data_IF_390182602807
#
_entry.id   IF_390182602807
#
_cell.length_a   1.000
_cell.length_b   1.000
_cell.length_c   1.000
_cell.angle_alpha   90.00
_cell.angle_beta   90.00
_cell.angle_gamma   90.00
#
_symmetry.space_group_name_H-M   'P 1'
#
loop_
_entity.id
_entity.type
_entity.pdbx_description
1 polymer ?
#
# COMPACT_ATOMS: atom_id res chain seq x y z
N UNK A 1 2.06 -15.28 26.89
CA UNK A 1 0.68 -15.81 26.23
C UNK A 1 1.25 -15.90 24.98
N UNK A 2 0.96 -17.13 24.53
CA UNK A 2 1.95 -17.92 23.02
C UNK A 2 1.00 -16.99 21.71
N UNK A 3 1.70 -16.21 20.94
CA UNK A 3 1.67 -15.54 20.25
C UNK A 3 0.77 -16.46 18.87
N UNK A 4 -0.46 -16.27 18.38
CA UNK A 4 -1.42 -17.56 18.18
C UNK A 4 -0.86 -16.96 16.56
N UNK A 5 -0.16 -18.34 15.83
CA UNK A 5 0.46 -18.36 14.88
C UNK A 5 -0.64 -19.11 13.72
N UNK A 6 -0.51 -18.23 12.39
CA UNK A 6 -1.11 -18.77 11.42
C UNK A 6 -0.23 -19.02 10.36
N UNK A 7 -0.31 -20.15 9.27
CA UNK A 7 0.20 -19.29 7.44
C UNK A 7 -0.64 -18.79 6.39
N UNK A 8 -2.23 -18.69 7.15
CA UNK A 8 -3.12 -18.26 6.14
C UNK A 8 -2.84 -17.01 5.91
N UNK A 9 -2.15 -15.67 6.62
CA UNK A 9 -2.30 -14.41 6.39
C UNK A 9 -1.00 -14.40 5.24
N UNK A 10 -0.13 -15.10 4.61
CA UNK A 10 0.96 -15.37 4.07
C UNK A 10 -0.12 -15.51 2.30
N UNK A 11 -1.07 -16.02 2.50
CA UNK A 11 -1.65 -16.50 0.97
C UNK A 11 -2.38 -15.46 0.70
N UNK A 12 -2.90 -14.07 1.02
CA UNK A 12 -2.95 -13.26 0.81
C UNK A 12 -1.88 -12.55 -0.09
N UNK A 13 -1.32 -12.36 0.37
CA UNK A 13 0.14 -11.69 -0.40
C UNK A 13 0.72 -12.65 -1.49
N UNK A 14 1.29 -14.49 -1.31
CA UNK A 14 1.59 -14.94 -1.71
C UNK A 14 0.90 -15.66 -3.32
N UNK A 15 -0.46 -15.82 -2.84
CA UNK A 15 -1.15 -16.35 -4.16
C UNK A 15 -1.57 -14.87 -5.42
N UNK A 16 -1.54 -13.71 -5.07
CA UNK A 16 -1.04 -12.59 -5.93
C UNK A 16 0.20 -12.96 -6.81
N UNK A 17 1.23 -12.94 -5.76
CA UNK A 17 2.60 -12.48 -5.78
C UNK A 17 3.13 -13.97 -7.10
N UNK A 18 3.29 -14.78 -6.85
CA UNK A 18 3.51 -16.12 -7.31
C UNK A 18 2.80 -16.33 -8.91
N UNK A 19 1.56 -15.63 -9.21
CA UNK A 19 0.62 -16.02 -9.86
C UNK A 19 1.45 -14.94 -11.02
N UNK A 20 1.87 -13.52 -10.10
CA UNK A 20 1.99 -12.72 -11.31
C UNK A 20 3.47 -12.32 -11.81
N UNK A 21 3.91 -13.66 -11.44
CA UNK A 21 5.68 -14.17 -12.68
C UNK A 21 5.45 -15.39 -13.17
N UNK A 22 4.12 -16.18 -12.59
CA UNK A 22 4.10 -16.94 -13.72
C UNK A 22 2.88 -16.61 -15.04
N UNK A 23 2.30 -15.53 -15.05
CA UNK A 23 1.59 -15.06 -15.92
C UNK A 23 2.43 -15.08 -16.89
N UNK A 24 3.44 -14.32 -17.40
CA UNK A 24 4.25 -14.09 -18.53
C UNK A 24 4.81 -15.07 -19.35
N UNK A 25 4.90 -16.25 -18.65
CA UNK A 25 5.66 -17.56 -18.69
C UNK A 25 4.44 -18.30 -19.58
N UNK A 26 3.23 -18.57 -18.71
CA UNK A 26 1.71 -19.14 -18.79
C UNK A 26 0.92 -18.50 -20.17
N UNK A 27 1.39 -17.55 -20.19
CA UNK A 27 0.63 -15.86 -21.46
C UNK A 27 1.33 -16.72 -22.58
N UNK A 28 2.56 -16.52 -22.24
CA UNK A 28 2.93 -17.16 -24.00
C UNK A 28 2.98 -18.19 -24.16
N UNK A 29 2.42 -19.85 -23.68
CA UNK A 29 1.80 -20.47 -24.27
C UNK A 29 0.61 -21.03 -24.13
N UNK A 30 -0.15 -20.07 -23.85
CA UNK A 30 -2.00 -20.78 -23.37
C UNK A 30 -2.52 -19.58 -23.01
N UNK A 31 -2.24 -18.45 -23.72
CA UNK A 31 -3.54 -16.91 -23.49
C UNK A 31 -4.63 -16.75 -22.85
N UNK A 32 -5.57 -17.92 -23.11
CA UNK A 32 -7.04 -18.34 -22.39
C UNK A 32 -6.86 -19.02 -20.56
N UNK A 33 -5.97 -19.16 -20.66
CA UNK A 33 -5.96 -18.76 -19.11
C UNK A 33 -5.24 -18.09 -18.51
N UNK A 34 -4.64 -16.89 -18.93
CA UNK A 34 -4.62 -15.70 -17.91
C UNK A 34 -5.48 -15.53 -17.11
N UNK A 35 -6.74 -14.93 -17.76
CA UNK A 35 -7.68 -14.69 -17.21
C UNK A 35 -8.61 -14.99 -15.81
N UNK A 36 -8.53 -16.38 -16.00
CA UNK A 36 -9.04 -17.73 -15.21
C UNK A 36 -7.85 -17.90 -14.15
N UNK A 37 -6.69 -17.83 -14.07
CA UNK A 37 -5.66 -17.68 -13.32
C UNK A 37 -5.47 -16.48 -12.36
N UNK A 38 -5.46 -15.22 -12.92
CA UNK A 38 -5.69 -13.87 -12.29
C UNK A 38 -7.19 -14.02 -11.49
N UNK A 39 -8.25 -14.69 -11.62
CA UNK A 39 -9.37 -14.66 -10.91
C UNK A 39 -9.57 -15.73 -9.41
N UNK A 40 -8.53 -16.93 -9.93
CA UNK A 40 -8.58 -17.83 -8.88
C UNK A 40 -7.34 -17.28 -7.49
N UNK A 41 -6.13 -16.47 -8.39
CA UNK A 41 -5.34 -15.69 -7.41
C UNK A 41 -6.01 -14.80 -6.69
N UNK A 42 -6.92 -13.92 -7.49
CA UNK A 42 -7.59 -13.09 -6.83
C UNK A 42 -8.27 -13.61 -5.74
N UNK A 43 -9.31 -14.39 -5.58
CA UNK A 43 -10.19 -15.77 -5.25
C UNK A 43 -9.26 -16.00 -3.68
N UNK A 44 -8.48 -17.02 -4.01
CA UNK A 44 -7.50 -17.49 -3.25
C UNK A 44 -7.23 -16.32 -2.16
N UNK A 45 -6.76 -14.98 -2.61
CA UNK A 45 -6.48 -13.90 -1.47
C UNK A 45 -7.74 -13.50 -1.01
N UNK A 46 -8.23 -13.28 -1.62
CA UNK A 46 -10.37 -12.75 -0.85
C UNK A 46 -10.07 -14.23 0.47
N UNK A 47 -10.58 -14.96 0.11
CA UNK A 47 -10.81 -16.11 1.26
C UNK A 47 -9.79 -16.01 1.82
N UNK A 48 -8.36 -16.12 1.75
CA UNK A 48 -7.59 -16.15 3.08
C UNK A 48 -7.85 -14.63 4.23
N UNK A 49 -8.13 -13.77 3.51
CA UNK A 49 -8.34 -12.52 4.43
C UNK A 49 -9.49 -12.52 5.24
N UNK A 50 -10.84 -13.53 4.31
CA UNK A 50 -11.98 -13.63 5.14
C UNK A 50 -11.42 -14.45 6.43
N UNK A 51 -10.88 -15.86 5.47
CA UNK A 51 -10.14 -16.82 7.35
C UNK A 51 -9.27 -16.27 8.25
N UNK A 52 -8.72 -15.13 7.55
CA UNK A 52 -8.24 -14.71 8.65
C UNK A 52 -8.62 -13.54 9.61
N UNK A 53 -9.62 -12.82 8.71
CA UNK A 53 -10.82 -11.93 9.52
C UNK A 53 -11.58 -12.35 10.40
N UNK A 54 -11.63 -13.53 10.07
CA UNK A 54 -12.36 -14.72 11.02
C UNK A 54 -11.35 -15.03 12.07
N UNK A 55 -10.38 -15.41 12.02
CA UNK A 55 -9.54 -15.64 13.16
C UNK A 55 -9.06 -14.46 14.01
N UNK A 56 -8.93 -13.56 13.79
CA UNK A 56 -8.52 -12.44 14.23
C UNK A 56 -9.58 -12.15 15.15
N UNK A 57 -10.66 -11.93 14.60
CA UNK A 57 -12.68 -11.68 15.92
C UNK A 57 -12.14 -12.36 16.82
N UNK A 58 -12.02 -14.04 16.93
CA UNK A 58 -12.05 -15.32 17.76
C UNK A 58 -10.87 -15.13 18.09
N UNK A 59 -9.67 -15.13 18.02
CA UNK A 59 -8.68 -15.48 18.79
C UNK A 59 -7.39 -14.65 18.71
N UNK A 60 -7.72 -13.32 18.58
CA UNK A 60 -7.09 -12.07 18.69
C UNK A 60 -6.06 -12.04 17.56
N UNK A 61 -5.05 -10.98 17.68
CA UNK A 61 -3.56 -10.70 16.64
C UNK A 61 -3.63 -11.98 15.43
N UNK A 62 -3.40 -12.46 14.49
CA UNK A 62 -2.36 -13.44 14.37
C UNK A 62 -1.24 -13.04 13.54
N UNK A 63 0.23 -13.91 13.97
CA UNK A 63 1.43 -13.82 13.81
C UNK A 63 2.10 -14.70 12.46
N UNK A 64 2.46 -14.40 11.60
CA UNK A 64 3.63 -15.31 11.21
C UNK A 64 5.12 -14.73 10.82
N UNK A 65 5.61 -15.78 11.33
CA UNK A 65 6.86 -15.49 11.41
C UNK A 65 7.93 -16.22 10.10
N UNK A 66 8.42 -15.04 9.35
CA UNK A 66 8.78 -15.65 7.86
C UNK A 66 9.95 -16.60 8.21
N UNK A 67 9.98 -17.59 7.43
CA UNK A 67 11.32 -18.92 8.12
C UNK A 67 11.16 -19.20 9.46
N UNK A 68 10.56 -18.71 10.17
CA UNK A 68 10.69 -19.29 11.34
C UNK A 68 11.16 -18.61 12.18
N UNK A 69 12.13 -17.39 11.58
CA UNK A 69 12.72 -16.71 12.68
C UNK A 69 11.53 -15.30 13.74
N UNK A 70 11.49 -15.24 14.79
CA UNK A 70 11.23 -14.71 15.40
C UNK A 70 11.73 -13.03 15.64
N UNK A 71 10.55 -12.35 15.65
CA UNK A 71 11.74 -10.61 15.74
C UNK A 71 12.15 -10.82 17.12
N UNK A 72 13.27 -10.05 16.92
CA UNK A 72 13.78 -8.63 15.78
C UNK A 72 14.57 -9.24 14.32
N UNK A 73 14.77 -10.42 14.83
CA UNK A 73 15.94 -10.76 13.49
C UNK A 73 15.13 -11.15 12.39
N UNK A 74 13.93 -11.73 12.68
CA UNK A 74 13.13 -12.24 11.38
C UNK A 74 12.27 -11.15 10.68
N UNK A 75 11.47 -11.68 9.76
CA UNK A 75 10.51 -10.71 9.02
C UNK A 75 9.49 -10.86 9.88
N UNK A 76 8.20 -10.10 10.69
CA UNK A 76 6.74 -10.38 11.34
C UNK A 76 5.83 -10.17 10.17
N UNK A 77 4.81 -10.94 10.04
CA UNK A 77 3.47 -10.58 9.50
C UNK A 77 2.73 -10.59 10.81
N UNK A 78 1.97 -9.49 11.03
CA UNK A 78 0.93 -9.59 12.10
C UNK A 78 -0.26 -8.87 11.71
N UNK A 79 -1.53 -9.25 11.47
CA UNK A 79 -2.85 -9.01 11.23
C UNK A 79 -3.71 -8.90 12.48
N UNK A 80 -3.83 -7.72 13.01
CA UNK A 80 -5.27 -7.21 13.86
C UNK A 80 -6.00 -6.88 13.34
N UNK A 81 -7.29 -6.39 14.53
CA UNK A 81 -8.62 -6.02 13.67
C UNK A 81 -8.51 -5.12 12.36
N UNK A 82 -7.54 -3.96 12.70
CA UNK A 82 -7.58 -3.24 11.77
C UNK A 82 -7.17 -3.28 10.64
N UNK A 83 -5.88 -4.25 10.59
CA UNK A 83 -5.51 -4.90 9.00
C UNK A 83 -6.21 -5.93 8.82
N UNK A 84 -6.87 -6.38 9.02
CA UNK A 84 -7.97 -7.77 9.31
C UNK A 84 -8.76 -6.64 7.81
N UNK A 85 -9.69 -5.66 8.60
CA UNK A 85 -10.22 -5.18 7.92
C UNK A 85 -10.28 -4.30 6.86
N UNK A 86 -8.73 -4.03 6.95
CA UNK A 86 -7.95 -3.03 5.45
C UNK A 86 -7.89 -4.64 4.26
N UNK A 87 -7.69 -5.84 4.95
CA UNK A 87 -7.11 -6.62 3.68
C UNK A 87 -8.89 -7.49 2.88
N UNK A 88 -9.41 -7.05 3.88
CA UNK A 88 -10.91 -7.77 3.40
C UNK A 88 -11.18 -6.37 2.59
N UNK A 89 -11.11 -5.18 2.73
CA UNK A 89 -11.91 -4.13 1.61
C UNK A 89 -10.62 -4.09 0.47
N UNK A 90 -9.59 -4.66 0.36
CA UNK A 90 -8.72 -4.55 -0.62
C UNK A 90 -8.52 -5.56 -1.64
N UNK A 91 -9.12 -6.98 -0.98
CA UNK A 91 -9.46 -8.04 -1.54
C UNK A 91 -10.56 -8.30 -2.61
N UNK A 92 -11.25 -7.37 -1.50
CA UNK A 92 -13.14 -7.65 -2.52
C UNK A 92 -13.00 -6.56 -3.36
N UNK A 93 -12.08 -5.57 -2.72
CA UNK A 93 -12.04 -4.10 -4.27
C UNK A 93 -11.39 -4.89 -5.33
N UNK A 94 -9.61 -5.09 -5.14
CA UNK A 94 -9.32 -6.11 -5.91
C UNK A 94 -9.70 -6.94 -7.10
N UNK A 95 -10.65 -7.66 -6.56
CA UNK A 95 -11.68 -9.13 -6.88
C UNK A 95 -12.40 -8.37 -8.15
N UNK A 96 -12.86 -7.46 -7.40
CA UNK A 96 -14.40 -6.90 -8.43
C UNK A 96 -13.63 -6.28 -9.69
N UNK A 97 -12.77 -4.88 -9.34
CA UNK A 97 -11.77 -4.74 -10.43
C UNK A 97 -11.43 -5.68 -11.26
N UNK A 98 -11.11 -6.96 -10.94
CA UNK A 98 -10.10 -8.24 -11.46
C UNK A 98 -11.43 -7.95 -12.47
N UNK A 99 -12.56 -8.60 -12.20
CA UNK A 99 -13.75 -8.68 -13.03
C UNK A 99 -14.08 -7.94 -14.16
N UNK A 100 -14.35 -6.39 -13.72
CA UNK A 100 -14.37 -5.80 -14.21
C UNK A 100 -13.20 -5.26 -15.47
N UNK A 101 -12.18 -5.43 -15.30
CA UNK A 101 -10.84 -5.42 -15.88
C UNK A 101 -10.97 -5.96 -17.32
N UNK A 102 -11.60 -7.23 -17.25
CA UNK A 102 -11.66 -7.69 -18.93
C UNK A 102 -12.30 -7.07 -19.79
N UNK A 103 -13.42 -6.28 -20.08
CA UNK A 103 -13.95 -5.87 -21.01
C UNK A 103 -13.23 -4.52 -21.22
N UNK A 104 -12.76 -3.79 -20.05
CA UNK A 104 -12.44 -2.75 -20.03
C UNK A 104 -10.61 -3.19 -20.49
N UNK A 105 -10.30 -3.81 -20.58
CA UNK A 105 -8.71 -4.10 -21.23
C UNK A 105 -8.54 -4.27 -22.62
N UNK A 106 -9.99 -5.79 -22.57
CA UNK A 106 -9.93 -6.06 -24.22
C UNK A 106 -10.50 -5.14 -25.50
N UNK A 107 -11.34 -3.92 -24.43
CA UNK A 107 -11.24 -2.64 -25.48
C UNK A 107 -10.61 -1.37 -25.56
N UNK A 108 -9.73 -1.17 -24.55
CA UNK A 108 -8.62 0.16 -24.23
C UNK A 108 -7.21 -0.48 -24.81
N UNK A 109 -6.79 -1.28 -24.48
CA UNK A 109 -5.65 -1.78 -24.82
C UNK A 109 -5.36 -3.78 -24.96
N UNK A 110 -6.28 -4.33 -25.79
CA UNK A 110 -5.96 -5.57 -25.92
C UNK A 110 -4.65 -6.17 -26.64
N UNK A 111 -3.56 -5.64 -27.14
CA UNK A 111 -2.45 -6.04 -26.89
C UNK A 111 -2.06 -6.29 -25.92
N UNK A 112 -2.27 -5.37 -24.94
CA UNK A 112 -1.46 -5.66 -23.35
C UNK A 112 -1.86 -6.42 -22.32
N UNK A 113 -2.91 -7.62 -22.65
CA UNK A 113 -3.10 -8.38 -21.56
C UNK A 113 -2.68 -9.21 -20.63
N UNK A 114 -1.34 -10.01 -20.97
CA UNK A 114 -0.39 -10.02 -19.83
C UNK A 114 0.22 -9.51 -19.14
N UNK A 115 0.72 -8.56 -20.01
CA UNK A 115 1.84 -7.77 -18.93
C UNK A 115 0.47 -6.99 -18.08
N UNK A 116 -0.54 -6.31 -18.33
CA UNK A 116 -1.52 -5.74 -17.15
C UNK A 116 -1.64 -6.57 -15.89
N UNK A 117 -1.79 -7.89 -16.19
CA UNK A 117 -2.55 -8.68 -15.32
C UNK A 117 -1.32 -9.29 -14.56
N UNK A 118 -0.37 -9.29 -15.03
CA UNK A 118 0.90 -9.40 -14.53
C UNK A 118 1.13 -8.37 -13.22
N UNK A 119 1.36 -7.19 -13.81
CA UNK A 119 1.47 -5.84 -13.11
C UNK A 119 0.46 -5.72 -11.99
N UNK A 120 -0.54 -6.09 -12.34
CA UNK A 120 -1.87 -6.09 -11.68
C UNK A 120 -1.92 -6.67 -10.56
N UNK A 121 -1.27 -8.03 -10.43
CA UNK A 121 -0.92 -8.66 -9.19
C UNK A 121 0.08 -8.30 -8.65
N UNK A 122 0.94 -7.62 -9.21
CA UNK A 122 2.29 -7.55 -8.48
C UNK A 122 1.50 -6.28 -7.27
N UNK A 123 0.63 -5.20 -8.15
CA UNK A 123 0.20 -4.00 -7.33
C UNK A 123 -0.18 -4.64 -6.10
N UNK A 124 -0.99 -6.15 -6.44
CA UNK A 124 -2.14 -6.33 -5.36
C UNK A 124 -1.29 -7.07 -4.16
N UNK A 125 -0.44 -7.83 -4.76
CA UNK A 125 0.58 -8.13 -3.90
C UNK A 125 1.73 -6.97 -3.04
N UNK A 126 1.54 -6.11 -3.17
CA UNK A 126 2.16 -4.92 -2.82
C UNK A 126 1.20 -4.80 -1.81
N UNK A 127 0.26 -4.04 -1.84
CA UNK A 127 -0.83 -3.21 -1.47
C UNK A 127 -1.13 -4.33 -0.05
N UNK A 128 -1.21 -6.19 -0.10
CA UNK A 128 -1.55 -6.94 0.63
C UNK A 128 -0.50 -6.58 1.66
N UNK A 129 0.55 -6.85 1.06
CA UNK A 129 2.03 -6.97 2.04
C UNK A 129 2.51 -5.36 2.68
N UNK A 130 2.07 -4.55 2.46
CA UNK A 130 2.01 -3.38 3.07
C UNK A 130 1.17 -3.16 4.37
N UNK A 131 -0.55 -3.87 4.34
CA UNK A 131 -1.21 -3.83 5.72
C UNK A 131 -0.71 -5.15 6.01
N UNK A 132 -0.22 -6.43 5.39
CA UNK A 132 0.85 -7.56 6.46
C UNK A 132 1.45 -7.29 7.78
N UNK A 133 2.80 -6.77 6.96
CA UNK A 133 4.52 -6.32 7.42
C UNK A 133 3.75 -5.75 8.54
N UNK A 134 4.83 -6.19 9.46
CA UNK A 134 4.91 -5.54 11.03
C UNK A 134 6.30 -4.90 11.29
N UNK A 135 7.24 -4.95 10.14
CA UNK A 135 8.31 -4.42 10.03
C UNK A 135 8.51 -3.13 9.01
N UNK A 136 9.37 -2.26 9.56
CA UNK A 136 9.44 -0.82 8.75
C UNK A 136 9.95 -1.12 7.67
N UNK A 137 11.22 -1.62 7.50
CA UNK A 137 11.88 -1.25 5.97
C UNK A 137 10.67 -2.84 5.19
N UNK A 138 10.70 -3.85 5.68
CA UNK A 138 9.58 -4.60 5.07
C UNK A 138 8.66 -3.91 3.75
N UNK A 139 8.10 -3.27 4.97
CA UNK A 139 7.08 -2.66 4.57
C UNK A 139 7.06 -1.13 3.28
N UNK A 140 8.31 -0.92 3.30
CA UNK A 140 9.20 0.01 2.59
C UNK A 140 9.26 -0.54 1.04
N UNK A 141 9.75 -2.26 1.48
CA UNK A 141 10.04 -3.01 0.41
C UNK A 141 8.16 -3.41 -0.68
N UNK A 142 7.32 -3.37 0.13
CA UNK A 142 6.31 -3.71 -0.41
C UNK A 142 5.37 -2.16 -0.96
N UNK A 143 6.04 -1.12 -0.23
CA UNK A 143 5.47 0.29 -0.65
C UNK A 143 6.46 0.57 -2.15
N UNK A 144 7.40 0.36 -2.48
CA UNK A 144 8.28 -0.01 -3.65
C UNK A 144 7.35 -0.70 -4.77
N UNK A 145 7.48 -1.89 -4.26
CA UNK A 145 6.47 -2.90 -5.11
C UNK A 145 5.16 -2.16 -5.99
N UNK A 146 4.62 -1.73 -4.80
CA UNK A 146 3.07 -1.08 -5.09
C UNK A 146 3.74 0.28 -5.93
N UNK A 147 4.80 0.69 -5.69
CA UNK A 147 4.72 2.14 -6.71
C UNK A 147 4.89 1.70 -7.84
N UNK A 148 6.30 0.97 -8.05
CA UNK A 148 6.32 0.81 -9.75
C UNK A 148 5.32 0.16 -10.49
N UNK A 149 4.48 -1.24 -9.68
CA UNK A 149 3.75 -1.32 -10.34
C UNK A 149 2.16 -0.66 -10.77
N UNK A 150 1.95 0.17 -10.16
CA UNK A 150 1.20 1.90 -9.91
C UNK A 150 2.19 2.46 -11.49
N UNK A 151 2.98 2.68 -11.69
CA UNK A 151 3.92 3.88 -12.60
C UNK A 151 3.11 2.78 -13.75
N UNK A 152 3.87 1.64 -14.10
CA UNK A 152 3.65 0.46 -15.03
C UNK A 152 2.25 0.75 -15.69
N UNK A 153 1.22 0.59 -14.61
CA UNK A 153 0.15 0.15 -15.06
C UNK A 153 -0.59 1.64 -15.65
N UNK A 154 -0.43 2.99 -14.61
CA UNK A 154 -0.56 4.19 -15.56
C UNK A 154 -0.21 4.25 -16.89
N UNK A 155 0.96 3.75 -16.84
CA UNK A 155 2.15 4.16 -18.81
C UNK A 155 1.14 3.23 -20.06
N UNK A 156 0.85 1.95 -19.41
CA UNK A 156 0.29 0.82 -20.12
C UNK A 156 -0.68 1.63 -20.83
N UNK A 157 -1.21 2.76 -20.87
CA UNK A 157 -2.44 3.25 -21.79
C UNK A 157 -1.67 4.24 -22.98
N UNK A 158 -0.53 4.21 -22.48
CA UNK A 158 0.31 5.06 -23.82
C UNK A 158 0.11 6.79 -23.89
N UNK A 159 0.47 7.58 -24.79
CA UNK A 159 0.45 8.59 -24.81
C UNK A 159 0.43 9.66 -23.33
N UNK A 160 -0.54 10.60 -23.01
CA UNK A 160 -0.58 11.21 -22.11
C UNK A 160 -0.57 10.38 -20.46
N UNK A 161 -0.64 8.97 -20.52
CA UNK A 161 -0.66 8.47 -19.73
C UNK A 161 0.93 8.11 -19.43
N UNK A 162 1.65 8.10 -20.13
CA UNK A 162 3.36 7.73 -20.14
C UNK A 162 3.65 9.26 -18.89
N UNK A 163 3.48 10.62 -19.87
CA UNK A 163 3.98 11.83 -19.10
C UNK A 163 3.05 11.76 -17.50
N UNK A 164 2.33 10.83 -17.19
CA UNK A 164 1.39 11.04 -16.61
C UNK A 164 2.05 10.11 -15.00
N UNK A 165 2.58 9.55 -15.86
CA UNK A 165 2.94 7.99 -14.71
C UNK A 165 5.03 8.77 -14.31
N UNK A 166 5.11 9.24 -15.59
CA UNK A 166 6.58 10.04 -15.15
C UNK A 166 6.42 10.61 -14.03
N UNK A 167 5.34 11.60 -14.36
CA UNK A 167 5.61 12.76 -12.83
C UNK A 167 5.00 12.37 -11.58
N UNK A 168 4.35 10.80 -11.99
CA UNK A 168 4.41 9.96 -10.60
C UNK A 168 4.98 9.33 -10.14
N UNK A 169 5.65 8.54 -11.07
CA UNK A 169 7.59 8.83 -10.46
C UNK A 169 7.84 9.01 -9.72
N UNK A 170 8.49 10.13 -10.42
CA UNK A 170 9.38 11.29 -9.77
C UNK A 170 8.80 11.88 -8.09
N UNK A 171 7.48 12.26 -8.12
CA UNK A 171 6.94 12.20 -7.01
C UNK A 171 7.25 11.22 -5.60
N UNK A 172 6.46 10.73 -6.77
CA UNK A 172 6.59 8.76 -5.58
C UNK A 172 7.89 7.97 -5.67
N UNK A 173 9.08 8.55 -5.88
CA UNK A 173 10.52 7.98 -5.83
C UNK A 173 10.70 9.21 -4.72
N UNK A 174 10.43 10.35 -4.79
CA UNK A 174 11.17 11.43 -3.32
C UNK A 174 10.23 11.14 -2.20
N UNK A 175 9.08 10.31 -2.21
CA UNK A 175 8.15 10.00 -0.79
C UNK A 175 8.63 8.64 -0.77
N UNK A 176 8.84 8.01 -1.05
CA UNK A 176 9.97 6.61 -0.71
C UNK A 176 11.40 6.72 -0.24
N UNK A 177 12.01 7.78 -0.69
CA UNK A 177 13.14 8.37 -0.74
C UNK A 177 13.00 8.83 1.13
N UNK A 178 12.30 9.60 1.27
CA UNK A 178 11.81 10.45 2.77
C UNK A 178 11.25 9.37 3.72
N UNK A 179 10.41 8.07 3.24
CA UNK A 179 10.28 6.98 4.33
C UNK A 179 11.21 6.63 4.04
N UNK A 180 12.49 6.29 3.90
CA UNK A 180 13.73 4.96 3.74
C UNK A 180 14.22 5.50 4.80
N UNK A 181 15.08 7.07 4.40
CA UNK A 181 15.27 7.91 5.84
C UNK A 181 14.76 7.90 6.26
N UNK A 182 13.56 7.91 7.25
CA UNK A 182 12.98 7.92 8.46
C UNK A 182 13.41 6.14 9.34
N UNK A 183 13.10 5.50 8.23
CA UNK A 183 14.06 4.21 8.41
C UNK A 183 14.65 4.17 9.13
N UNK A 184 15.91 4.59 8.25
CA UNK A 184 17.46 4.46 8.97
C UNK A 184 17.44 5.45 9.54
N UNK A 185 16.85 6.86 9.98
CA UNK A 185 16.89 7.48 11.43
C UNK A 185 16.99 6.84 12.81
N UNK A 186 15.57 5.90 12.60
CA UNK A 186 14.27 5.22 13.92
C UNK A 186 15.89 4.08 13.78
N UNK A 187 15.84 3.31 12.77
CA UNK A 187 17.01 2.16 13.34
C UNK A 187 18.49 2.19 13.80
N UNK A 188 18.69 3.72 13.71
CA UNK A 188 20.32 4.14 13.85
C UNK A 188 19.83 4.33 15.53
N UNK A 189 18.99 4.61 15.94
CA UNK A 189 18.95 5.21 17.41
C UNK A 189 18.02 3.82 18.48
N UNK A 190 17.33 2.98 17.45
CA UNK A 190 16.15 1.66 18.05
C UNK A 190 17.17 0.43 17.99
N UNK A 191 17.73 0.40 16.86
CA UNK A 191 18.76 -0.75 16.57
C UNK A 191 17.48 -1.71 16.19
N UNK A 192 15.96 -1.62 16.08
CA UNK A 192 15.57 -2.47 15.51
C UNK A 192 14.26 -1.50 14.34
N UNK A 193 14.07 -2.93 13.49
CA UNK A 193 12.75 -2.13 12.40
C UNK A 193 11.27 -2.84 12.78
N UNK A 194 11.21 -4.19 13.89
CA UNK A 194 9.99 -4.41 13.99
C UNK A 194 9.08 -3.37 14.92
N UNK A 195 7.60 -3.48 14.47
CA UNK A 195 6.94 -1.94 14.34
C UNK A 195 6.49 -2.25 16.27
N UNK A 196 6.10 -3.34 16.53
CA UNK A 196 6.00 -3.82 18.22
C UNK A 196 7.22 -3.60 19.47
N UNK A 197 8.85 -3.48 18.27
CA UNK A 197 10.01 -3.57 19.16
C UNK A 197 9.93 -1.16 19.27
N UNK A 198 9.86 -1.07 18.17
CA UNK A 198 9.74 0.41 18.29
C UNK A 198 8.63 1.10 18.63
N UNK A 199 7.45 0.52 18.99
CA UNK A 199 6.60 1.20 20.00
C UNK A 199 7.21 0.82 22.11
N UNK A 200 7.74 -0.17 22.07
CA UNK A 200 8.86 -0.02 23.12
C UNK A 200 9.62 0.52 23.68
N UNK A 201 10.80 1.06 22.29
CA UNK A 201 12.03 1.52 22.41
C UNK A 201 11.53 3.29 22.42
N UNK A 202 10.83 3.32 21.68
CA UNK A 202 10.77 4.95 21.29
C UNK A 202 9.98 5.78 22.40
N UNK A 203 9.55 5.44 23.26
CA UNK A 203 9.16 6.34 24.03
C UNK A 203 10.08 6.75 25.07
N UNK A 204 11.39 6.05 25.52
CA UNK A 204 12.42 6.95 25.95
C UNK A 204 13.54 7.42 25.27
N UNK A 205 12.99 7.73 23.72
CA UNK A 205 13.35 8.71 23.16
C UNK A 205 13.17 9.76 22.51
N UNK A 206 11.89 9.85 22.96
CA UNK A 206 11.21 11.03 22.31
C UNK A 206 11.83 12.32 22.53
N UNK A 207 12.19 12.76 23.18
CA UNK A 207 13.55 13.74 23.24
C UNK A 207 14.56 13.57 22.30
N UNK A 208 14.52 12.79 21.64
CA UNK A 208 15.89 12.84 20.60
C UNK A 208 15.56 13.33 19.45
N UNK A 209 16.42 14.28 18.72
CA UNK A 209 15.98 15.24 17.72
C UNK A 209 16.23 13.93 16.80
N UNK A 210 16.89 12.96 16.49
CA UNK A 210 16.95 12.04 15.64
C UNK A 210 15.91 11.27 15.40
N UNK A 211 14.61 11.03 16.45
CA UNK A 211 13.80 10.58 16.65
C UNK A 211 12.38 11.59 15.53
N UNK A 212 13.02 12.86 16.04
CA UNK A 212 11.99 13.96 15.81
C UNK A 212 12.47 13.75 14.12
N UNK A 213 13.42 13.91 13.82
CA UNK A 213 13.93 13.95 12.39
C UNK A 213 13.07 12.91 11.16
N UNK A 214 13.20 11.70 12.26
CA UNK A 214 12.78 10.59 11.90
C UNK A 214 11.55 10.53 11.18
N UNK A 215 10.46 10.94 12.01
CA UNK A 215 9.05 11.00 12.08
C UNK A 215 8.67 12.14 11.37
N UNK A 216 9.43 13.32 11.39
CA UNK A 216 8.86 14.06 10.32
C UNK A 216 9.04 13.23 8.63
N UNK A 217 10.65 12.92 8.37
CA UNK A 217 10.15 12.35 6.71
C UNK A 217 9.90 11.40 7.29
N UNK A 218 9.09 10.38 7.72
CA UNK A 218 8.02 9.67 7.96
C UNK A 218 7.20 10.32 7.01
N UNK A 219 6.22 11.15 8.18
CA UNK A 219 5.16 11.97 7.61
C UNK A 219 5.02 12.44 6.21
N UNK A 220 6.04 12.93 6.25
CA UNK A 220 6.54 13.75 4.42
C UNK A 220 6.46 12.87 3.72
N UNK A 221 6.82 11.37 3.95
CA UNK A 221 6.97 10.42 2.98
C UNK A 221 5.60 9.66 2.26
N UNK A 222 5.14 9.51 3.30
CA UNK A 222 3.57 8.88 3.22
C UNK A 222 2.91 9.83 2.77
N UNK A 223 3.12 11.18 3.61
CA UNK A 223 1.83 12.27 2.59
C UNK A 223 1.92 12.36 1.16
N UNK A 224 3.56 12.35 0.90
CA UNK A 224 3.61 12.47 -0.92
C UNK A 224 2.63 11.29 -1.05
N UNK A 225 2.58 9.89 -0.65
CA UNK A 225 2.17 8.80 -1.71
C UNK A 225 0.36 8.43 -1.42
N UNK A 226 0.13 8.98 0.17
CA UNK A 226 -1.42 9.35 0.09
C UNK A 226 -2.17 10.51 -0.57
N UNK A 227 -0.91 11.33 -1.78
CA UNK A 227 -1.79 12.56 -2.30
C UNK A 227 -2.15 13.50 -1.53
N UNK A 228 -1.84 14.21 0.38
CA UNK A 228 -2.28 14.84 0.88
C UNK A 228 -1.82 16.17 0.19
N UNK A 229 -2.48 17.45 0.42
CA UNK A 229 -2.47 18.70 -0.56
C UNK A 229 -1.28 19.18 0.51
N UNK A 230 -0.52 19.75 -0.19
CA UNK A 230 -0.39 20.59 -1.61
C UNK A 230 0.49 19.10 -2.15
N UNK A 231 1.34 17.65 -1.74
CA UNK A 231 1.56 17.06 -2.34
C UNK A 231 0.92 16.04 -3.51
N UNK A 232 -0.44 16.29 -3.73
CA UNK A 232 -1.51 15.40 -4.50
C UNK A 232 -1.06 15.67 -5.86
N UNK A 233 -0.65 16.71 -6.51
CA UNK A 233 0.17 17.34 -8.20
C UNK A 233 0.19 16.13 -8.86
N UNK A 234 0.83 15.10 -8.87
CA UNK A 234 0.25 13.82 -9.27
C UNK A 234 -0.69 12.97 -9.75
N UNK A 235 -1.44 12.86 -9.02
CA UNK A 235 -2.75 12.17 -9.03
C UNK A 235 -3.80 12.35 -9.69
N UNK A 236 -4.35 13.68 -10.29
CA UNK A 236 -5.65 13.88 -10.92
C UNK A 236 -4.89 13.45 -12.34
N UNK A 237 -3.47 13.94 -12.85
CA UNK A 237 -3.21 13.44 -14.14
C UNK A 237 -2.49 12.14 -14.36
N UNK A 238 -2.51 11.14 -13.26
CA UNK A 238 -2.42 9.80 -13.02
C UNK A 238 -3.67 8.98 -13.54
N UNK A 239 -4.86 9.44 -12.47
CA UNK A 239 -6.18 8.73 -12.45
C UNK A 239 -6.80 9.29 -13.86
N UNK A 240 -7.00 10.65 -14.42
CA UNK A 240 -7.64 10.91 -15.91
C UNK A 240 -6.91 10.52 -17.00
N UNK A 241 -5.52 9.86 -17.42
CA UNK A 241 -5.06 9.35 -18.18
C UNK A 241 -4.46 7.85 -18.10
N UNK A 242 -4.67 7.42 -17.39
CA UNK A 242 -4.54 5.47 -17.02
C UNK A 242 -5.92 5.20 -17.77
N UNK A 243 -6.05 4.05 -17.97
CA UNK A 243 -7.04 2.86 -18.79
C UNK A 243 -7.63 3.09 -17.60
N UNK A 244 -9.13 2.74 -17.55
CA UNK A 244 -10.17 2.92 -16.86
C UNK A 244 -10.43 1.76 -15.48
N UNK A 245 -9.92 0.78 -16.18
CA UNK A 245 -9.79 -0.50 -14.99
C UNK A 245 -8.45 0.10 -13.49
N UNK A 246 -7.59 0.45 -14.30
CA UNK A 246 -6.34 0.90 -13.35
C UNK A 246 -6.76 2.11 -12.74
N UNK A 247 -7.75 3.00 -13.32
CA UNK A 247 -7.79 4.57 -12.88
C UNK A 247 -8.73 4.03 -11.13
N UNK A 248 -9.74 2.80 -11.62
CA UNK A 248 -10.65 2.13 -10.02
C UNK A 248 -9.55 1.64 -8.93
N UNK A 249 -8.48 0.99 -9.92
CA UNK A 249 -8.04 -0.28 -8.76
C UNK A 249 -7.24 1.49 -7.89
N UNK A 250 -6.02 1.84 -8.66
CA UNK A 250 -5.44 2.84 -7.83
C UNK A 250 -6.10 4.17 -7.08
N UNK A 251 -7.29 4.41 -7.76
CA UNK A 251 -7.91 5.32 -6.51
C UNK A 251 -9.17 4.31 -5.29
N UNK A 252 -9.28 3.80 -5.79
CA UNK A 252 -9.75 2.63 -4.28
C UNK A 252 -8.75 2.34 -3.39
N UNK A 253 -7.55 2.10 -3.93
CA UNK A 253 -6.90 1.33 -2.68
C UNK A 253 -5.31 1.83 -2.79
N UNK A 254 -4.30 2.47 -3.46
CA UNK A 254 -3.03 2.95 -3.09
C UNK A 254 -3.02 4.47 -2.44
N UNK A 255 -3.62 5.17 -2.05
CA UNK A 255 -4.46 6.06 -1.41
C UNK A 255 -4.70 5.91 0.30
N UNK A 256 -5.52 4.91 0.21
CA UNK A 256 -6.17 4.58 1.19
C UNK A 256 -5.34 3.56 2.15
N UNK A 257 -4.02 2.61 1.52
CA UNK A 257 -3.40 1.98 2.12
C UNK A 257 -1.92 2.81 2.64
N UNK A 258 -1.72 3.81 2.17
CA UNK A 258 -0.88 5.05 2.21
C UNK A 258 -1.71 5.72 3.92
N UNK A 259 -2.63 6.04 4.05
CA UNK A 259 -3.17 6.49 4.65
C UNK A 259 -3.39 5.68 5.71
N UNK A 260 -4.01 3.99 5.83
CA UNK A 260 -3.35 3.41 6.46
C UNK A 260 -2.06 3.33 7.32
N UNK A 261 -1.15 2.88 6.56
CA UNK A 261 0.41 3.61 6.93
C UNK A 261 0.69 4.38 7.96
N UNK A 262 0.37 5.83 7.53
CA UNK A 262 0.29 6.35 8.07
C UNK A 262 -0.57 6.73 9.70
N UNK A 263 -1.54 6.29 9.56
CA UNK A 263 -2.20 5.59 11.15
C UNK A 263 -1.70 4.78 11.85
N UNK A 264 -1.42 3.56 10.99
CA UNK A 264 -0.49 2.50 11.88
C UNK A 264 0.42 2.96 12.70
N UNK A 265 1.37 3.65 11.88
CA UNK A 265 2.94 4.23 12.40
C UNK A 265 2.37 5.59 13.40
N UNK A 266 1.89 6.21 13.34
CA UNK A 266 1.28 7.31 14.17
C UNK A 266 0.90 7.13 15.58
N UNK A 267 -0.09 5.86 15.40
CA UNK A 267 -0.60 5.54 16.88
C UNK A 267 -0.61 4.01 17.43
N UNK A 268 0.09 3.70 16.25
CA UNK A 268 0.64 2.10 17.34
C UNK A 268 2.39 2.10 17.46
N UNK A 269 3.34 3.29 16.54
CA UNK A 269 4.88 2.76 16.81
C UNK A 269 4.65 3.95 18.28
N UNK A 270 4.46 5.61 17.54
CA UNK A 270 4.94 6.33 17.83
C UNK A 270 3.65 7.04 19.08
N UNK A 271 3.04 6.39 19.21
CA UNK A 271 1.47 6.22 20.15
C UNK A 271 0.90 7.90 20.26
N UNK A 272 -0.29 7.79 20.60
CA UNK A 272 -1.09 8.90 20.97
C UNK A 272 0.23 9.94 21.32
N UNK A 273 0.68 9.98 22.82
CA UNK A 273 1.37 10.70 23.72
C UNK A 273 2.37 11.97 22.29
N UNK A 274 3.13 10.56 21.84
CA UNK A 274 3.84 12.06 20.30
C UNK A 274 3.37 12.24 19.93
N UNK A 275 2.45 11.75 18.74
CA UNK A 275 1.76 12.12 17.53
C UNK A 275 0.66 13.38 17.80
N UNK A 276 0.16 12.99 19.07
CA UNK A 276 -0.48 14.32 19.65
C UNK A 276 -0.57 15.47 20.82
N UNK A 277 0.00 14.78 21.72
CA UNK A 277 0.70 15.91 22.47
C UNK A 277 2.01 16.79 22.39
N UNK A 278 2.85 15.78 22.48
CA UNK A 278 4.15 16.54 22.00
C UNK A 278 4.08 17.44 20.94
N UNK A 279 3.73 16.85 19.40
CA UNK A 279 3.95 17.40 18.28
C UNK A 279 2.45 17.34 17.75
N UNK A 280 1.99 18.37 17.46
CA UNK A 280 0.37 18.54 16.95
C UNK A 280 0.27 17.99 16.02
N UNK A 281 0.53 16.93 15.22
CA UNK A 281 0.27 16.55 13.54
C UNK A 281 -0.51 16.09 13.23
N UNK A 282 -1.47 15.62 14.46
CA UNK A 282 -3.24 15.29 13.89
C UNK A 282 -4.07 16.91 13.84
N UNK A 283 -3.53 17.71 14.64
CA UNK A 283 -4.07 18.95 14.65
C UNK A 283 -3.55 19.78 12.66
N UNK A 284 -2.35 19.49 12.38
CA UNK A 284 -1.53 20.40 11.22
C UNK A 284 -2.44 19.79 10.14
N UNK A 285 -2.35 18.37 10.31
CA UNK A 285 -3.67 17.42 8.95
C UNK A 285 -4.55 17.65 9.41
N UNK A 286 -5.42 18.57 10.14
CA UNK A 286 -6.49 18.33 10.00
C UNK A 286 -7.03 19.92 9.37
N UNK A 287 -5.79 20.69 9.63
CA UNK A 287 -6.14 22.15 9.01
C UNK A 287 -5.67 21.92 7.58
N UNK A 288 -4.91 21.11 7.00
CA UNK A 288 -4.13 20.54 5.82
C UNK A 288 -5.20 20.34 5.02
N UNK A 289 -6.09 19.12 5.61
CA UNK A 289 -7.51 18.25 5.19
C UNK A 289 -8.53 19.50 4.87
N UNK A 290 -8.55 20.44 5.79
CA UNK A 290 -9.72 21.71 5.61
C UNK A 290 -9.45 22.52 4.18
N UNK A 291 -7.83 23.25 4.55
CA UNK A 291 -7.92 23.91 3.32
C UNK A 291 -7.68 22.61 1.71
N UNK A 292 -7.80 21.63 1.85
CA UNK A 292 -7.66 20.83 0.35
C UNK A 292 -8.85 20.35 0.00
N UNK A 293 -9.70 20.35 1.56
CA UNK A 293 -11.31 20.22 0.97
C UNK A 293 -12.01 21.38 -0.09
N UNK A 294 -11.32 22.57 0.12
CA UNK A 294 -12.08 24.01 -0.25
C UNK A 294 -11.44 23.91 -1.52
N UNK A 295 -10.21 23.78 -1.48
CA UNK A 295 -9.17 23.92 -2.71
C UNK A 295 -9.63 22.69 -4.20
N UNK A 296 -9.70 21.91 -3.63
CA UNK A 296 -9.62 20.53 -4.17
C UNK A 296 -11.33 20.79 -4.87
N UNK A 297 -12.34 21.05 -4.02
CA UNK A 297 -14.13 21.07 -4.78
C UNK A 297 -13.66 22.71 -5.76
N UNK A 298 -12.85 23.97 -5.36
CA UNK A 298 -12.45 24.60 -6.34
C UNK A 298 -11.94 24.40 -7.43
N UNK A 299 -10.76 23.27 -7.45
CA UNK A 299 -10.46 23.13 -8.39
C UNK A 299 -10.83 21.71 -9.40
N UNK A 300 -12.00 21.06 -8.85
CA UNK A 300 -12.74 20.29 -9.79
C UNK A 300 -14.19 21.18 -10.34
N UNK A 301 -14.47 22.00 -9.75
CA UNK A 301 -15.60 22.99 -10.52
C UNK A 301 -14.78 23.18 -11.84
N UNK A 302 -13.39 23.48 -12.02
CA UNK A 302 -12.64 24.26 -12.86
C UNK A 302 -12.54 23.58 -13.93
N UNK A 303 -12.63 21.83 -13.77
CA UNK A 303 -11.88 21.01 -14.70
C UNK A 303 -13.69 20.44 -15.86
N UNK A 304 -13.05 20.17 -16.82
CA UNK A 304 -13.72 20.38 -18.09
C UNK A 304 -13.51 18.51 -18.44
N UNK A 305 -13.19 17.83 -17.87
CA UNK A 305 -13.13 16.26 -18.01
C UNK A 305 -13.56 15.60 -16.54
N UNK A 306 -14.54 15.00 -16.42
CA UNK A 306 -15.28 14.38 -15.75
C UNK A 306 -14.56 13.10 -14.58
N UNK A 307 -13.47 12.53 -15.55
CA UNK A 307 -12.68 11.54 -14.86
C UNK A 307 -11.56 11.80 -14.08
#
# INVERSE_FOLDING_TARGET
MNAHQSVVPVLIVLAPLLTSFMLPVLGWWYRPAVFPLVLTALAVSCGAAIVTARDVVVNGPVHYYMGGWPPPWGIEFRVDALSALMLLLLTVITLLVGIYSKQSILKEIPSKEVPFYSVYLLLVAGLTGQVSTADMFNLYVFLEITSLASYALVSIGGGAAVVSAFRYLILGTVGAAFYLLAVGYLYSVTGSLNLADLSRILPDLYDSNTVLIGFAFFVIGISIKMALFPMHTWLPGAYSNAPSAVSALIAATTTKVAAYVLVRVMFYVFEPRFSIEMIPVTTLLGWIGAVAMILGSVMAIAQSDFK
#
